data_IF_194602217276
#
_entry.id   IF_194602217276
#
_cell.length_a   1.000
_cell.length_b   1.000
_cell.length_c   1.000
_cell.angle_alpha   90.00
_cell.angle_beta   90.00
_cell.angle_gamma   90.00
#
_symmetry.space_group_name_H-M   'P 1'
#
loop_
_entity.id
_entity.type
_entity.pdbx_description
1 polymer ?
#
# COMPACT_ATOMS: atom_id res chain seq x y z
N UNK A 1 1.51 -23.37 -24.51
CA UNK A 1 0.25 -23.70 -26.17
C UNK A 1 0.89 -23.68 -26.98
N UNK A 2 2.01 -22.58 -27.65
CA UNK A 2 3.18 -23.00 -28.85
C UNK A 2 3.48 -23.98 -29.01
N UNK A 3 4.17 -24.42 -27.95
CA UNK A 3 4.52 -25.89 -27.41
C UNK A 3 3.42 -26.80 -27.75
N UNK A 4 2.47 -27.00 -27.75
CA UNK A 4 2.02 -28.08 -28.04
C UNK A 4 0.89 -28.00 -28.97
N UNK A 5 1.07 -27.35 -30.27
CA UNK A 5 0.12 -26.80 -31.31
C UNK A 5 -0.78 -26.31 -31.48
N UNK A 6 -1.12 -25.55 -30.67
CA UNK A 6 -2.60 -24.78 -30.20
C UNK A 6 -2.61 -23.62 -31.28
N UNK A 7 -2.89 -23.49 -31.81
CA UNK A 7 -3.27 -22.11 -32.88
C UNK A 7 -3.68 -20.74 -32.11
N UNK A 8 -3.36 -20.01 -31.92
CA UNK A 8 -4.16 -18.96 -31.07
C UNK A 8 -4.85 -17.65 -32.11
N UNK A 9 -3.98 -18.08 -33.55
CA UNK A 9 -4.26 -17.12 -34.22
C UNK A 9 -5.32 -16.39 -34.18
N UNK A 10 -6.67 -16.84 -33.89
CA UNK A 10 -8.41 -16.03 -33.26
C UNK A 10 -8.81 -15.40 -32.97
N UNK A 11 -7.52 -15.11 -31.75
CA UNK A 11 -7.91 -14.51 -30.41
C UNK A 11 -6.87 -13.14 -31.01
N UNK A 12 -5.75 -13.13 -31.13
CA UNK A 12 -4.47 -12.67 -31.00
C UNK A 12 -5.10 -10.91 -31.24
N UNK A 13 -5.91 -10.53 -31.94
CA UNK A 13 -6.05 -9.12 -32.04
C UNK A 13 -6.78 -9.08 -30.35
N UNK A 14 -8.05 -9.30 -29.81
CA UNK A 14 -8.68 -9.21 -29.26
C UNK A 14 -7.54 -9.30 -27.38
N UNK A 15 -6.75 -10.61 -27.59
CA UNK A 15 -5.34 -10.91 -26.77
C UNK A 15 -4.53 -9.55 -26.47
N UNK A 16 -4.22 -8.95 -27.87
CA UNK A 16 -3.36 -7.51 -27.67
C UNK A 16 -4.12 -6.97 -26.74
N UNK A 17 -5.26 -6.36 -27.31
CA UNK A 17 -6.22 -5.59 -26.58
C UNK A 17 -6.00 -5.47 -25.07
N UNK A 18 -6.52 -6.73 -24.77
CA UNK A 18 -6.52 -6.90 -23.49
C UNK A 18 -5.21 -6.73 -22.51
N UNK A 19 -4.15 -7.66 -23.22
CA UNK A 19 -3.24 -7.15 -22.36
C UNK A 19 -2.67 -6.05 -22.49
N UNK A 20 -3.05 -5.33 -23.91
CA UNK A 20 -2.45 -3.28 -23.92
C UNK A 20 -3.24 -2.77 -22.34
N UNK A 21 -4.60 -3.39 -21.95
CA UNK A 21 -5.31 -2.77 -20.90
C UNK A 21 -4.65 -3.07 -19.21
N UNK A 22 -3.16 -4.19 -19.19
CA UNK A 22 -2.65 -4.30 -18.34
C UNK A 22 -3.43 -5.78 -17.66
N UNK A 23 -3.95 -6.88 -18.48
CA UNK A 23 -4.82 -7.69 -18.19
C UNK A 23 -4.14 -8.94 -18.45
N UNK A 24 -4.54 -10.46 -17.16
CA UNK A 24 -3.40 -11.08 -17.30
C UNK A 24 -4.42 -12.15 -18.02
N UNK A 25 -4.16 -12.69 -19.57
CA UNK A 25 -4.59 -13.90 -20.11
C UNK A 25 -4.61 -15.03 -19.95
N UNK A 26 -5.62 -16.08 -19.24
CA UNK A 26 -5.08 -17.62 -19.41
C UNK A 26 -5.86 -17.80 -20.90
N UNK A 27 -5.35 -18.41 -21.20
CA UNK A 27 -5.74 -19.78 -22.45
C UNK A 27 -6.35 -21.00 -22.17
N UNK A 28 -7.66 -21.14 -22.32
CA UNK A 28 -8.53 -22.59 -22.43
C UNK A 28 -8.15 -23.81 -23.59
N UNK A 29 -7.26 -24.28 -23.41
CA UNK A 29 -7.65 -25.08 -24.75
C UNK A 29 -8.08 -27.07 -24.36
N UNK A 30 -8.69 -27.64 -25.18
CA UNK A 30 -9.12 -28.80 -24.96
C UNK A 30 -8.91 -29.84 -26.10
N UNK A 31 -8.18 -31.05 -26.39
CA UNK A 31 -7.99 -31.76 -27.30
C UNK A 31 -7.29 -31.39 -28.27
N UNK A 32 -6.13 -29.76 -28.29
CA UNK A 32 -5.84 -29.15 -28.94
C UNK A 32 -6.46 -28.11 -29.58
N UNK A 33 -7.71 -27.82 -29.34
CA UNK A 33 -8.08 -26.53 -29.97
C UNK A 33 -8.68 -25.71 -28.73
N UNK A 34 -8.70 -24.71 -29.18
CA UNK A 34 -8.45 -23.72 -27.77
C UNK A 34 -10.27 -23.21 -27.99
N UNK A 35 -10.76 -23.18 -26.74
CA UNK A 35 -12.27 -23.11 -26.10
C UNK A 35 -12.26 -21.71 -25.91
N UNK A 36 -11.32 -20.81 -25.19
CA UNK A 36 -11.33 -19.17 -24.99
C UNK A 36 -10.26 -18.96 -24.38
N UNK A 37 -10.26 -17.80 -24.05
CA UNK A 37 -9.07 -17.03 -23.10
C UNK A 37 -10.53 -16.27 -21.80
N UNK A 38 -10.00 -16.65 -20.57
CA UNK A 38 -9.56 -16.12 -19.52
C UNK A 38 -9.22 -14.83 -19.03
N UNK A 39 -9.88 -13.57 -19.33
CA UNK A 39 -9.51 -11.97 -18.47
C UNK A 39 -9.28 -11.87 -17.10
N UNK A 40 -8.28 -11.83 -16.62
CA UNK A 40 -7.49 -11.34 -15.22
C UNK A 40 -7.49 -10.20 -15.24
N UNK A 41 -8.16 -9.01 -14.49
CA UNK A 41 -7.64 -7.93 -14.47
C UNK A 41 -7.39 -7.90 -12.33
N UNK A 42 -6.16 -7.64 -12.02
CA UNK A 42 -5.80 -6.89 -11.04
C UNK A 42 -6.21 -5.71 -11.19
N UNK A 43 -7.55 -5.63 -10.09
CA UNK A 43 -8.35 -4.25 -9.52
C UNK A 43 -7.30 -3.40 -8.61
N UNK A 44 -7.24 -2.63 -8.41
CA UNK A 44 -6.70 -1.71 -7.04
C UNK A 44 -7.77 -1.74 -6.12
N UNK A 45 -7.18 -1.94 -4.71
CA UNK A 45 -8.01 -1.98 -3.66
C UNK A 45 -8.79 -0.82 -3.63
N UNK A 46 -9.86 -0.36 -3.09
CA UNK A 46 -10.86 0.37 -2.85
C UNK A 46 -9.69 1.81 -2.39
N UNK A 47 -9.96 2.84 -2.27
CA UNK A 47 -9.44 4.26 -1.91
C UNK A 47 -7.77 3.90 -1.92
N UNK A 48 -7.19 3.34 -2.96
CA UNK A 48 -5.62 3.38 -2.79
C UNK A 48 -5.28 4.61 -3.75
N UNK A 49 -6.08 4.84 -4.58
CA UNK A 49 -5.39 6.29 -5.00
C UNK A 49 -5.29 7.59 -4.38
N UNK A 50 -6.29 7.51 -3.34
CA UNK A 50 -6.40 8.53 -2.12
C UNK A 50 -6.07 8.15 -1.21
N UNK A 51 -4.89 7.06 -0.91
CA UNK A 51 -3.89 6.59 -0.39
C UNK A 51 -2.53 7.13 -0.95
N UNK A 52 -2.17 6.98 -1.80
CA UNK A 52 -1.39 7.49 -2.82
C UNK A 52 -0.93 8.85 -2.49
N UNK A 53 -2.51 9.09 -2.59
CA UNK A 53 -2.57 10.83 -2.63
C UNK A 53 -1.44 11.31 -1.02
N UNK A 54 -2.65 10.88 -0.45
CA UNK A 54 -1.71 11.33 0.82
C UNK A 54 -0.81 11.44 0.98
N UNK A 55 -0.21 10.24 1.16
CA UNK A 55 1.52 9.99 1.13
C UNK A 55 2.45 10.98 0.34
N UNK A 56 1.45 11.44 -0.99
CA UNK A 56 2.43 12.28 -1.79
C UNK A 56 2.37 13.55 -0.79
N UNK A 57 1.32 14.02 -0.97
CA UNK A 57 0.83 15.07 -0.12
C UNK A 57 2.11 15.32 1.02
N UNK A 58 2.40 14.50 2.08
CA UNK A 58 3.53 14.35 3.11
C UNK A 58 4.50 14.21 2.59
N UNK A 59 4.85 14.36 1.45
CA UNK A 59 6.53 14.91 0.89
C UNK A 59 7.36 13.44 1.18
N UNK A 60 6.32 12.30 0.81
CA UNK A 60 7.07 11.19 0.64
C UNK A 60 7.12 10.41 -0.65
N UNK A 61 8.24 10.08 -1.61
CA UNK A 61 8.09 9.74 -2.62
C UNK A 61 8.08 8.11 -2.85
N UNK A 62 6.59 7.78 -3.60
CA UNK A 62 6.33 6.45 -3.37
C UNK A 62 6.36 5.97 -4.96
N UNK A 63 6.80 4.73 -4.72
CA UNK A 63 7.01 4.11 -5.88
C UNK A 63 6.54 2.59 -5.57
N UNK A 64 6.38 2.47 -6.74
CA UNK A 64 5.51 0.86 -6.98
C UNK A 64 6.53 0.04 -7.67
N UNK A 65 6.96 -1.12 -6.66
CA UNK A 65 7.78 -2.44 -6.73
C UNK A 65 6.80 -3.58 -6.93
N UNK A 66 7.24 -3.90 -8.19
CA UNK A 66 5.95 -5.56 -8.86
C UNK A 66 7.00 -6.78 -9.57
N UNK A 67 6.44 -7.58 -9.45
CA UNK A 67 6.55 -8.72 -10.28
C UNK A 67 5.71 -9.22 -11.17
N UNK A 68 5.17 -8.47 -11.64
CA UNK A 68 4.37 -7.71 -12.90
C UNK A 68 4.88 -7.34 -13.89
N UNK A 69 4.61 -7.41 -15.54
CA UNK A 69 5.32 -7.34 -16.52
C UNK A 69 5.05 -5.39 -16.30
N UNK A 70 5.90 -4.41 -17.15
CA UNK A 70 6.45 -3.20 -17.35
C UNK A 70 4.85 -3.06 -17.62
N UNK A 71 3.99 -3.17 -18.55
CA UNK A 71 2.60 -2.63 -19.51
C UNK A 71 1.35 -3.31 -18.38
N UNK A 72 1.55 -3.73 -17.59
CA UNK A 72 0.49 -3.91 -16.27
C UNK A 72 0.93 -3.25 -15.34
N UNK A 73 1.76 -2.90 -15.07
CA UNK A 73 2.52 -2.29 -13.64
C UNK A 73 2.02 -1.09 -13.85
N UNK A 74 1.74 -0.39 -15.37
CA UNK A 74 2.14 0.98 -15.85
C UNK A 74 0.47 1.16 -15.89
N UNK A 75 -0.47 0.20 -16.23
CA UNK A 75 -1.79 0.92 -16.17
C UNK A 75 -2.28 0.84 -14.49
N UNK A 76 -1.67 -0.11 -13.76
CA UNK A 76 -2.22 -0.10 -12.48
C UNK A 76 -1.39 1.45 -11.49
N UNK A 77 -0.40 1.51 -11.82
CA UNK A 77 0.37 2.90 -11.44
C UNK A 77 -0.52 3.96 -12.01
N UNK A 78 -0.90 3.81 -13.42
CA UNK A 78 -1.77 5.46 -13.37
C UNK A 78 -3.13 5.50 -12.99
N UNK A 79 -3.71 4.27 -12.62
CA UNK A 79 -4.86 4.51 -12.16
C UNK A 79 -4.93 4.67 -10.29
N UNK A 80 -3.78 4.41 -10.19
CA UNK A 80 -3.69 5.38 -8.50
C UNK A 80 -2.83 5.97 -8.49
N UNK A 81 -2.16 6.69 -9.73
CA UNK A 81 -1.36 8.04 -9.43
C UNK A 81 -0.07 7.75 -8.88
N UNK A 82 0.63 6.76 -8.98
CA UNK A 82 2.04 6.50 -9.09
C UNK A 82 2.71 6.56 -10.47
N UNK A 83 4.11 7.76 -10.12
CA UNK A 83 4.74 8.26 -10.98
C UNK A 83 5.89 6.95 -11.22
N UNK A 84 6.20 6.48 -10.55
CA UNK A 84 7.87 5.97 -10.78
C UNK A 84 7.03 4.25 -10.61
N UNK A 85 7.62 3.60 -11.52
CA UNK A 85 7.89 2.29 -11.60
C UNK A 85 8.97 1.24 -11.44
N UNK A 86 8.77 0.13 -10.59
CA UNK A 86 9.89 -0.52 -10.71
C UNK A 86 9.42 -2.40 -10.85
N UNK A 87 9.49 -2.54 -12.15
CA UNK A 87 8.37 -3.91 -12.54
C UNK A 87 9.44 -4.77 -13.32
N UNK A 88 8.88 -6.27 -13.57
CA UNK A 88 9.38 -7.45 -13.64
C UNK A 88 10.55 -7.86 -12.55
N UNK A 89 10.56 -7.35 -11.59
CA UNK A 89 11.21 -7.63 -10.14
C UNK A 89 10.86 -8.97 -9.35
N UNK A 90 11.46 -10.04 -9.72
CA UNK A 90 10.91 -11.18 -9.04
C UNK A 90 11.32 -11.09 -7.67
N UNK A 91 10.94 -11.89 -6.23
CA UNK A 91 10.69 -11.61 -5.10
C UNK A 91 12.09 -11.59 -4.25
N UNK A 92 13.03 -12.13 -4.82
CA UNK A 92 14.48 -12.31 -4.24
C UNK A 92 15.44 -11.15 -4.64
N UNK A 93 14.57 -10.15 -5.37
CA UNK A 93 15.66 -9.40 -5.87
C UNK A 93 14.74 -7.95 -5.24
N UNK A 94 13.80 -7.93 -4.65
CA UNK A 94 13.21 -7.06 -4.01
C UNK A 94 13.51 -5.58 -2.83
N UNK A 95 14.81 -7.14 -2.15
CA UNK A 95 15.33 -6.70 -1.33
C UNK A 95 16.88 -6.10 -2.16
N UNK A 96 17.45 -5.98 -2.82
CA UNK A 96 18.29 -5.65 -3.75
C UNK A 96 17.88 -4.06 -4.26
N UNK A 97 16.94 -4.44 -4.23
CA UNK A 97 16.10 -2.51 -4.84
C UNK A 97 15.69 -1.96 -3.84
N UNK A 98 15.55 -2.47 -2.62
CA UNK A 98 15.38 -1.34 -1.40
C UNK A 98 16.55 -1.16 -0.99
N UNK A 99 17.72 -1.92 -0.95
CA UNK A 99 18.75 -1.52 -0.48
C UNK A 99 19.95 -0.51 -1.76
N UNK A 100 19.12 -0.82 -2.64
CA UNK A 100 20.20 0.40 -3.70
C UNK A 100 19.26 1.27 -3.67
N UNK A 101 17.85 2.38 -2.83
CA UNK A 101 17.53 2.75 -2.78
C UNK A 101 17.90 3.79 -1.41
N UNK A 102 18.29 3.12 -0.42
CA UNK A 102 19.31 3.49 0.41
C UNK A 102 20.61 3.34 0.40
N UNK A 103 21.60 3.03 -0.41
CA UNK A 103 22.68 3.44 -0.66
C UNK A 103 22.86 4.59 -1.56
N UNK A 104 21.47 5.24 -2.35
CA UNK A 104 21.22 6.55 -2.61
C UNK A 104 21.09 7.49 -2.16
N UNK A 105 21.36 7.16 -0.45
CA UNK A 105 20.87 8.00 0.89
C UNK A 105 19.51 8.44 0.90
N UNK A 106 18.63 7.28 0.45
CA UNK A 106 16.85 7.23 0.99
C UNK A 106 16.80 6.58 2.22
N UNK A 107 15.40 7.05 2.94
CA UNK A 107 14.73 6.12 4.17
C UNK A 107 13.81 5.18 3.19
N UNK A 108 13.59 4.21 3.42
CA UNK A 108 12.73 3.53 2.74
C UNK A 108 12.56 2.45 3.88
N UNK A 109 10.87 2.81 3.73
CA UNK A 109 9.80 2.18 4.00
C UNK A 109 9.05 1.09 3.22
N UNK A 110 9.33 -0.18 2.98
CA UNK A 110 8.78 -0.99 2.28
C UNK A 110 6.88 -1.84 2.80
N UNK A 111 6.43 -1.61 2.22
CA UNK A 111 5.02 -1.43 2.14
C UNK A 111 4.11 -3.16 1.72
N UNK A 112 4.42 -4.16 2.16
CA UNK A 112 3.67 -5.30 1.48
C UNK A 112 3.05 -6.46 2.06
N UNK A 113 2.37 -7.34 1.32
CA UNK A 113 1.87 -8.65 2.43
C UNK A 113 2.82 -9.21 3.04
N UNK A 114 3.96 -9.34 3.22
CA UNK A 114 4.80 -10.23 4.01
C UNK A 114 5.49 -11.45 3.70
N UNK A 115 4.28 -12.29 2.92
CA UNK A 115 4.59 -13.72 2.16
C UNK A 115 6.28 -13.58 1.40
N UNK A 116 6.02 -12.72 0.11
CA UNK A 116 6.70 -12.62 -0.95
C UNK A 116 7.96 -11.67 -0.57
N UNK A 117 6.86 -10.42 -0.14
CA UNK A 117 7.89 -9.55 0.38
C UNK A 117 9.10 -9.43 1.69
N UNK A 118 9.24 -10.62 2.58
CA UNK A 118 9.13 -10.53 3.67
C UNK A 118 10.91 -10.23 3.80
N UNK A 119 11.83 -10.41 2.78
CA UNK A 119 13.32 -10.12 2.97
C UNK A 119 13.08 -8.58 2.17
N UNK A 120 12.76 -7.96 1.61
CA UNK A 120 12.75 -6.63 1.22
C UNK A 120 11.81 -5.83 2.43
N UNK A 121 10.79 -6.10 3.27
CA UNK A 121 10.06 -5.89 4.58
C UNK A 121 11.78 -5.67 5.72
N UNK A 122 12.34 -6.64 5.56
CA UNK A 122 13.25 -6.72 6.72
C UNK A 122 14.07 -6.04 6.35
N UNK A 123 14.76 -5.44 5.14
CA UNK A 123 15.47 -4.97 4.44
C UNK A 123 15.47 -3.18 4.62
N UNK A 124 14.32 -2.41 4.43
CA UNK A 124 13.96 -1.39 4.56
C UNK A 124 13.99 -0.75 6.17
N UNK A 125 14.02 0.40 6.03
CA UNK A 125 14.72 1.09 7.51
C UNK A 125 12.84 0.95 8.35
N UNK A 126 11.73 1.24 7.33
CA UNK A 126 10.37 0.65 8.38
C UNK A 126 9.79 -0.66 7.19
N UNK A 127 9.94 -1.43 7.65
CA UNK A 127 9.02 -2.89 7.41
C UNK A 127 7.20 -2.39 7.11
N UNK A 128 6.37 -2.49 6.88
CA UNK A 128 5.16 -2.66 6.96
C UNK A 128 3.90 -3.23 6.15
N UNK A 129 3.91 -4.43 7.19
CA UNK A 129 2.82 -6.09 6.68
C UNK A 129 1.81 -5.67 6.49
N UNK A 130 0.73 -5.53 5.42
CA UNK A 130 -1.03 -5.32 5.45
C UNK A 130 -1.48 -7.28 5.67
N UNK A 131 -2.30 -6.63 6.51
CA UNK A 131 -3.16 -8.03 7.05
C UNK A 131 -2.66 -8.82 7.86
N UNK A 132 -3.48 -9.76 8.86
CA UNK A 132 -3.24 -9.99 9.89
C UNK A 132 -2.53 -11.38 9.79
N UNK A 133 -2.21 -12.25 8.25
CA UNK A 133 -1.88 -13.47 8.18
C UNK A 133 -0.21 -13.64 8.51
N UNK A 134 0.56 -12.89 8.62
CA UNK A 134 2.12 -13.32 8.51
C UNK A 134 2.92 -13.25 9.81
N UNK A 135 2.74 -14.75 10.37
CA UNK A 135 3.99 -14.62 11.22
C UNK A 135 5.44 -14.05 11.14
N UNK A 136 6.04 -13.79 9.83
CA UNK A 136 6.87 -13.80 9.28
C UNK A 136 7.03 -11.86 9.19
N UNK A 137 5.47 -11.25 9.64
CA UNK A 137 5.80 -9.44 9.58
C UNK A 137 5.85 -9.65 11.25
N UNK A 138 5.86 -10.27 12.24
CA UNK A 138 5.90 -10.48 13.73
C UNK A 138 8.06 -10.55 13.92
N UNK A 139 8.79 -11.73 13.07
CA UNK A 139 9.93 -11.52 13.24
C UNK A 139 10.71 -10.68 12.67
N UNK A 140 10.39 -10.22 11.42
CA UNK A 140 11.21 -8.89 10.89
C UNK A 140 11.30 -7.32 11.57
N UNK A 141 10.55 -7.44 12.89
CA UNK A 141 10.27 -6.22 13.57
C UNK A 141 9.30 -4.93 13.33
N UNK A 142 8.77 -4.72 12.19
CA UNK A 142 8.37 -3.98 11.35
C UNK A 142 6.47 -3.57 12.14
N UNK A 143 5.80 -2.85 10.96
CA UNK A 143 4.23 -2.63 11.70
C UNK A 143 3.99 -3.36 11.15
N UNK A 144 2.94 -4.22 11.51
CA UNK A 144 2.01 -4.75 11.12
C UNK A 144 -0.05 -3.98 11.14
N UNK A 145 -0.06 -3.70 10.14
CA UNK A 145 -1.75 -3.27 9.58
C UNK A 145 -2.72 -4.48 9.74
N UNK A 146 -3.28 -4.57 10.82
CA UNK A 146 -4.38 -5.64 10.43
C UNK A 146 -5.14 -5.93 9.71
N UNK A 147 -5.96 -4.68 9.35
CA UNK A 147 -6.77 -4.62 8.03
C UNK A 147 -5.56 -4.30 5.97
N UNK A 148 -6.26 -4.90 5.49
CA UNK A 148 -5.49 -5.10 4.77
C UNK A 148 -5.78 -3.57 3.32
N UNK A 149 -5.45 -2.13 4.05
CA UNK A 149 -5.75 -1.23 3.53
C UNK A 149 -4.85 -0.12 3.38
N UNK A 150 -4.28 0.79 2.64
CA UNK A 150 -3.23 1.42 2.08
C UNK A 150 -3.77 3.05 3.06
N UNK A 151 -4.97 2.71 3.30
CA UNK A 151 -5.30 4.11 4.21
C UNK A 151 -4.74 3.91 5.83
N UNK A 152 -4.26 2.61 6.05
CA UNK A 152 -4.39 2.09 7.51
C UNK A 152 -2.07 2.98 7.64
N UNK A 153 -2.01 2.55 6.38
CA UNK A 153 -0.10 3.30 6.44
C UNK A 153 -0.15 4.73 6.26
N UNK A 154 -0.82 5.64 5.57
CA UNK A 154 -1.14 6.84 6.16
C UNK A 154 -1.16 7.07 7.38
N UNK A 155 -2.74 6.68 7.99
CA UNK A 155 -2.47 6.98 9.69
C UNK A 155 -1.51 6.50 10.47
N UNK A 156 -0.81 5.29 10.06
CA UNK A 156 0.20 5.01 11.18
C UNK A 156 2.12 6.04 10.85
N UNK A 157 1.53 6.68 9.56
CA UNK A 157 2.94 7.47 9.43
C UNK A 157 2.39 9.14 10.08
N UNK A 158 0.76 9.27 9.93
CA UNK A 158 0.55 10.72 10.56
C UNK A 158 0.68 10.54 12.16
N UNK A 159 0.27 9.41 13.14
CA UNK A 159 0.27 8.72 14.19
C UNK A 159 1.71 9.25 14.64
N UNK A 160 2.63 8.44 14.37
CA UNK A 160 4.22 8.64 14.35
C UNK A 160 4.60 10.08 14.69
N UNK A 161 4.02 10.49 13.49
CA UNK A 161 4.32 12.12 13.11
C UNK A 161 3.83 13.23 14.39
N UNK A 162 2.97 12.75 14.61
CA UNK A 162 2.46 13.53 15.87
C UNK A 162 3.04 13.11 17.21
N UNK A 163 3.04 11.54 17.45
CA UNK A 163 4.04 11.05 18.46
C UNK A 163 5.68 11.87 18.73
N UNK A 164 6.28 11.80 17.39
CA UNK A 164 7.23 12.32 17.65
C UNK A 164 7.36 14.28 17.94
N UNK A 165 6.17 14.57 17.38
CA UNK A 165 6.04 16.19 17.54
C UNK A 165 5.70 15.96 19.39
N UNK A 166 5.02 15.22 19.86
CA UNK A 166 4.77 15.10 21.21
C UNK A 166 5.66 15.47 22.27
N UNK A 167 6.64 13.72 22.00
CA UNK A 167 8.39 13.61 22.65
C UNK A 167 8.75 14.87 22.55
N UNK A 168 8.94 15.45 21.28
CA UNK A 168 10.16 16.79 21.07
C UNK A 168 9.83 17.95 21.79
N UNK A 169 8.29 18.12 21.91
CA UNK A 169 7.65 19.00 23.25
C UNK A 169 7.92 18.56 24.15
N UNK A 170 8.10 17.66 24.70
CA UNK A 170 8.10 17.14 26.25
C UNK A 170 9.45 17.23 26.87
N UNK A 171 10.12 16.64 25.80
CA UNK A 171 11.60 16.87 26.07
C UNK A 171 12.13 18.12 26.03
N UNK A 172 11.62 19.40 25.45
CA UNK A 172 11.57 20.46 25.36
C UNK A 172 11.64 21.09 26.74
N UNK A 173 10.34 20.88 27.15
CA UNK A 173 9.48 21.58 28.43
C UNK A 173 10.81 21.14 29.82
N UNK A 174 11.17 19.39 29.56
CA UNK A 174 11.70 18.88 30.85
C UNK A 174 12.99 19.37 30.98
N UNK A 175 13.73 19.96 29.87
CA UNK A 175 14.86 20.29 29.79
C UNK A 175 14.86 21.75 30.20
N UNK A 176 14.45 22.32 29.88
CA UNK A 176 13.73 24.20 29.96
C UNK A 176 13.41 24.35 31.90
N UNK A 177 12.47 23.05 32.18
CA UNK A 177 12.93 23.72 33.49
C UNK A 177 14.26 23.32 34.37
N UNK A 178 14.69 22.29 33.71
CA UNK A 178 15.92 21.97 34.63
C UNK A 178 17.02 22.90 34.11
N UNK A 179 17.04 23.54 33.36
CA UNK A 179 18.17 24.49 32.36
C UNK A 179 18.10 25.88 33.25
N UNK A 180 16.72 26.31 33.70
CA UNK A 180 16.31 27.27 33.98
C UNK A 180 16.32 27.54 36.08
N UNK A 181 16.24 26.39 36.57
CA UNK A 181 16.42 25.76 38.16
C UNK A 181 17.59 25.63 38.55
N UNK A 182 18.67 24.98 37.65
CA UNK A 182 20.13 25.03 37.81
C UNK A 182 21.04 26.42 38.46
N UNK A 183 20.84 27.77 37.48
CA UNK A 183 21.40 28.52 37.43
C UNK A 183 20.93 29.39 39.09
N UNK A 184 19.37 29.24 39.37
CA UNK A 184 18.79 29.61 40.34
C UNK A 184 19.53 29.30 41.72
N UNK A 185 19.17 27.56 41.54
CA UNK A 185 19.83 26.57 42.67
C UNK A 185 21.22 27.18 42.88
N UNK A 186 22.37 27.42 42.54
CA UNK A 186 23.44 27.76 42.28
C UNK A 186 23.74 28.86 42.91
N UNK A 187 22.88 29.81 42.57
CA UNK A 187 22.89 31.21 43.61
C UNK A 187 22.56 31.31 45.08
N UNK A 188 21.89 30.47 45.10
CA UNK A 188 21.09 29.96 46.37
C UNK A 188 19.57 30.77 46.56
N UNK A 189 18.95 31.01 45.42
CA UNK A 189 17.72 31.69 45.93
C UNK A 189 16.81 30.32 45.86
N UNK A 190 17.31 29.15 45.36
CA UNK A 190 15.96 27.99 45.27
C UNK A 190 15.41 27.46 46.58
N UNK A 191 14.11 28.34 46.50
CA UNK A 191 13.28 27.31 48.16
C UNK A 191 13.16 25.85 47.56
N UNK A 192 13.50 24.92 48.51
CA UNK A 192 13.08 23.65 48.43
C UNK A 192 11.85 22.98 48.09
N UNK A 193 10.85 24.01 48.54
CA UNK A 193 9.24 23.93 48.47
C UNK A 193 8.77 24.02 46.94
N UNK A 194 9.21 25.38 46.37
CA UNK A 194 9.47 25.51 45.20
C UNK A 194 10.27 24.88 43.84
N UNK A 195 11.13 24.53 44.17
CA UNK A 195 11.86 23.63 43.31
C UNK A 195 10.75 21.85 43.64
N UNK A 196 9.90 21.66 44.50
CA UNK A 196 9.39 20.66 44.19
C UNK A 196 8.05 20.36 43.85
N UNK A 197 7.74 21.71 43.92
CA UNK A 197 6.55 21.96 43.22
C UNK A 197 6.55 22.23 41.73
N UNK A 198 7.50 23.00 41.38
CA UNK A 198 7.68 23.09 40.13
C UNK A 198 8.15 21.54 39.25
N UNK A 199 9.13 20.70 40.11
CA UNK A 199 9.33 19.54 39.12
C UNK A 199 7.86 18.48 39.48
N UNK A 200 6.78 18.72 40.15
CA UNK A 200 5.46 18.27 40.34
C UNK A 200 4.74 18.92 38.79
N UNK A 201 4.65 20.07 39.01
CA UNK A 201 4.14 20.79 37.52
C UNK A 201 4.60 20.60 36.33
N UNK A 202 6.17 20.05 36.25
CA UNK A 202 6.17 20.13 35.02
C UNK A 202 6.32 17.87 34.76
N UNK A 203 6.22 17.43 35.50
CA UNK A 203 5.58 15.90 35.39
C UNK A 203 4.50 15.92 34.67
N UNK A 204 3.48 16.69 35.60
CA UNK A 204 2.01 16.90 35.69
C UNK A 204 1.82 17.32 33.96
N UNK A 205 2.66 18.19 33.61
CA UNK A 205 2.12 18.88 32.02
C UNK A 205 2.80 18.48 31.09
N UNK A 206 3.88 17.48 30.99
CA UNK A 206 4.08 16.21 30.24
C UNK A 206 3.57 15.24 30.21
N UNK A 207 2.61 14.48 31.04
CA UNK A 207 1.83 13.59 31.51
C UNK A 207 0.23 14.57 30.51
N UNK A 208 -0.14 15.61 30.92
CA UNK A 208 -1.45 15.99 30.13
C UNK A 208 -0.78 16.27 29.02
N UNK A 209 0.37 16.54 28.30
CA UNK A 209 0.56 16.61 27.09
C UNK A 209 0.51 15.06 26.33
N UNK A 210 0.93 14.59 27.21
CA UNK A 210 1.20 13.19 26.44
C UNK A 210 -0.43 12.66 26.30
N UNK A 211 -1.51 12.54 27.26
CA UNK A 211 -2.59 12.65 26.76
C UNK A 211 -3.60 13.51 25.82
N UNK A 212 -3.17 14.37 25.26
CA UNK A 212 -3.77 15.11 24.41
C UNK A 212 -3.19 14.14 22.87
N UNK A 213 -2.13 13.32 22.63
CA UNK A 213 -2.02 12.67 21.47
C UNK A 213 -3.62 11.49 21.18
N UNK A 214 -4.38 11.39 22.22
CA UNK A 214 -5.75 10.80 22.08
C UNK A 214 -6.71 11.38 21.00
N UNK A 215 -6.23 12.62 21.13
CA UNK A 215 -7.28 13.52 20.26
C UNK A 215 -7.15 14.00 19.18
N UNK A 216 -6.03 13.18 18.66
CA UNK A 216 -4.84 13.50 17.63
C UNK A 216 -6.18 13.01 16.17
N UNK A 217 -6.82 13.90 15.22
CA UNK A 217 -6.95 13.15 14.05
C UNK A 217 -6.42 12.77 12.93
N UNK A 218 -6.50 11.00 12.99
CA UNK A 218 -5.22 10.09 12.14
C UNK A 218 -5.51 10.26 10.49
N UNK A 219 -6.23 11.40 10.28
CA UNK A 219 -6.52 11.98 8.59
C UNK A 219 -6.46 13.10 8.44
N UNK A 220 -5.83 12.95 7.35
CA UNK A 220 -5.46 14.15 6.49
C UNK A 220 -6.41 14.95 6.44
N UNK A 221 -6.60 16.23 6.78
CA UNK A 221 -7.30 17.81 6.38
C UNK A 221 -8.03 17.35 5.16
N UNK A 222 -8.74 16.42 4.74
CA UNK A 222 -9.06 17.05 3.49
C UNK A 222 -10.14 18.18 3.06
N UNK A 223 -9.51 18.64 1.80
CA UNK A 223 -10.28 19.43 1.35
C UNK A 223 -11.79 18.60 0.41
N UNK A 224 -13.11 19.38 0.76
CA UNK A 224 -14.11 18.70 0.67
C UNK A 224 -14.59 18.34 -0.75
N UNK A 225 -13.95 18.86 -1.69
CA UNK A 225 -13.57 18.71 -2.90
C UNK A 225 -13.41 16.96 -3.22
N UNK A 226 -11.77 16.91 -2.38
CA UNK A 226 -11.48 15.39 -2.53
C UNK A 226 -12.23 14.57 -1.92
N UNK A 227 -12.82 14.58 -0.93
CA UNK A 227 -14.25 13.53 -0.14
C UNK A 227 -15.26 13.39 -1.48
N UNK A 228 -15.82 14.44 -2.05
CA UNK A 228 -17.08 14.11 -3.02
C UNK A 228 -15.99 12.91 -4.38
N UNK A 229 -14.64 13.70 -4.82
CA UNK A 229 -14.79 12.89 -5.73
C UNK A 229 -13.99 10.84 -5.10
N UNK A 230 -14.31 11.20 -3.99
CA UNK A 230 -13.65 9.38 -3.28
C UNK A 230 -14.99 8.68 -3.34
N UNK A 231 -16.13 9.55 -3.18
CA UNK A 231 -17.75 8.87 -3.61
C UNK A 231 -18.45 9.08 -4.69
N UNK A 232 -17.59 9.61 -5.21
CA UNK A 232 -18.22 9.44 -7.16
C UNK A 232 -17.71 7.98 -7.71
N UNK A 233 -16.47 7.43 -7.37
CA UNK A 233 -16.12 6.24 -7.51
C UNK A 233 -16.96 4.58 -7.74
N UNK A 234 -17.50 4.60 -8.81
CA UNK A 234 -18.56 3.76 -8.44
C UNK A 234 -17.71 2.36 -7.89
N UNK A 235 -18.57 1.34 -6.66
CA UNK A 235 -17.96 0.29 -5.79
C UNK A 235 -18.06 -0.16 -7.35
N UNK A 236 -16.96 -1.01 -7.78
CA UNK A 236 -16.27 -1.92 -8.44
C UNK A 236 -15.90 -3.16 -8.44
N UNK A 237 -16.54 -3.81 -7.73
CA UNK A 237 -16.73 -5.12 -6.86
C UNK A 237 -17.59 -5.92 -8.56
N UNK A 238 -17.56 -5.76 -9.58
CA UNK A 238 -17.95 -6.16 -10.45
C UNK A 238 -16.61 -7.56 -11.29
N UNK A 239 -16.68 -8.66 -10.88
CA UNK A 239 -15.91 -9.05 -11.72
C UNK A 239 -16.86 -9.40 -13.00
N UNK A 240 -16.00 -8.80 -13.86
CA UNK A 240 -16.42 -9.27 -15.45
C UNK A 240 -15.65 -10.12 -16.04
N UNK A 241 -16.41 -11.53 -15.89
CA UNK A 241 -15.78 -12.53 -16.55
C UNK A 241 -16.28 -12.46 -18.17
N UNK A 242 -15.53 -11.60 -18.86
CA UNK A 242 -16.40 -11.77 -20.26
C UNK A 242 -15.93 -12.85 -21.02
N UNK A 243 -15.81 -13.68 -21.06
CA UNK A 243 -16.38 -15.21 -21.98
C UNK A 243 -16.46 -14.69 -23.46
N UNK A 244 -15.19 -14.54 -23.64
CA UNK A 244 -15.29 -14.95 -25.82
C UNK A 244 -15.42 -15.70 -26.24
N UNK A 245 -16.90 -16.23 -26.15
CA UNK A 245 -17.09 -17.37 -27.32
C UNK A 245 -16.93 -17.01 -28.56
N UNK A 246 -15.83 -17.59 -28.86
CA UNK A 246 -15.86 -17.62 -30.11
C UNK A 246 -16.33 -19.00 -30.86
N UNK A 247 -17.48 -18.92 -31.21
CA UNK A 247 -18.29 -19.96 -32.00
C UNK A 247 -18.83 -18.59 -33.16
N UNK A 248 -17.47 -18.50 -34.25
CA UNK A 248 -17.95 -18.51 -35.55
C UNK A 248 -18.75 -19.80 -36.30
N UNK A 249 -19.82 -19.37 -36.76
CA UNK A 249 -21.06 -19.82 -37.03
C UNK A 249 -20.27 -21.11 -38.41
N UNK A 250 -21.17 -22.32 -37.73
CA UNK A 250 -21.90 -23.04 -38.77
C UNK A 250 -22.80 -23.91 -38.45
N UNK A 251 -23.71 -23.90 -39.25
CA UNK A 251 -25.26 -23.80 -38.97
C UNK A 251 -25.15 -25.37 -39.47
N UNK A 252 -25.27 -26.82 -38.51
CA UNK A 252 -24.93 -27.53 -38.96
C UNK A 252 -26.99 -28.02 -38.25
N UNK A 253 -27.97 -27.78 -39.44
CA UNK A 253 -29.32 -28.25 -39.30
C UNK A 253 -29.61 -29.96 -39.14
N UNK A 254 -29.21 -30.68 -38.15
CA UNK A 254 -28.89 -32.04 -38.22
C UNK A 254 -29.48 -32.15 -36.66
N UNK A 255 -29.74 -31.97 -35.73
CA UNK A 255 -30.65 -32.41 -34.57
C UNK A 255 -31.77 -31.83 -34.17
N UNK A 256 -33.03 -31.95 -35.09
CA UNK A 256 -34.26 -31.53 -35.11
C UNK A 256 -35.03 -32.98 -35.31
N UNK A 257 -34.70 -34.02 -35.67
CA UNK A 257 -35.37 -34.99 -35.66
C UNK A 257 -35.34 -36.83 -35.13
N UNK A 258 -35.34 -36.33 -33.88
CA UNK A 258 -34.91 -37.80 -32.94
C UNK A 258 -35.87 -37.64 -31.76
N UNK A 259 -37.29 -37.05 -31.65
CA UNK A 259 -38.09 -36.97 -30.49
C UNK A 259 -39.59 -37.09 -31.07
N UNK A 260 -39.82 -38.31 -32.12
CA UNK A 260 -41.13 -38.65 -32.39
C UNK A 260 -40.49 -40.28 -32.93
N UNK A 261 -40.49 -40.84 -32.12
CA UNK A 261 -40.77 -42.31 -32.24
C UNK A 261 -41.08 -43.05 -31.10
#
# INVERSE_FOLDING_TARGET
MAEEGVKITTIDAAAIELEGQGNTLMFLAVDGKLLGALDLADTPKPNSHVAIADLKSMGLDVIMLTGDNERTAKAIATQVGIDRIIASVPPWEKAKIVKKLQAEGKVVGMVGDGINDAPALAQAEVGIALGSGSDIAKETGGIILVKNDLQDVVRGIWLSRATMRKIRQNLFWALGYNSAAIPIAALGLLNPIIAAAAMSLSSLSVVANAATLRTVRLEPRRSATAREKSIAAPDALSMRTSIVNSIGGERDDEFGQRRQR
#
